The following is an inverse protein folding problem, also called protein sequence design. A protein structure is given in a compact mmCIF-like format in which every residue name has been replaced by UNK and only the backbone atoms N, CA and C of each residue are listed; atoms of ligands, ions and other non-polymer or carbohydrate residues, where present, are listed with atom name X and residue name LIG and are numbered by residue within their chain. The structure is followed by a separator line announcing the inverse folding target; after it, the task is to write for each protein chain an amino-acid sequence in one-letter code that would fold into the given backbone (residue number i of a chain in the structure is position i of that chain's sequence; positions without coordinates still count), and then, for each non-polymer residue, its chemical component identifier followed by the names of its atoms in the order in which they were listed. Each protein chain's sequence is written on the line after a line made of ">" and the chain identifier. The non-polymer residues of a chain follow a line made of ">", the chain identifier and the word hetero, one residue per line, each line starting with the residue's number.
data_IF_556769217159
#
_entry.id   IF_556769217159
#
_cell.length_a   1.000
_cell.length_b   1.000
_cell.length_c   1.000
_cell.angle_alpha   90.00
_cell.angle_beta   90.00
_cell.angle_gamma   90.00
#
_symmetry.space_group_name_H-M   'P 1'
#
loop_
_entity.id
_entity.type
_entity.pdbx_description
1 polymer ?
#
# COMPACT_ATOMS: atom_id res chain seq x y z
N UNK A 1 3.14 -12.75 -10.83
CA UNK A 1 4.68 -13.20 -11.49
C UNK A 1 4.87 -14.04 -9.92
N UNK A 2 4.90 -13.96 -8.64
CA UNK A 2 5.08 -14.57 -7.67
C UNK A 2 4.54 -15.89 -7.31
N UNK A 3 3.72 -16.27 -7.92
CA UNK A 3 2.86 -17.75 -8.05
C UNK A 3 3.83 -18.48 -8.56
N UNK A 4 4.58 -17.98 -9.61
CA UNK A 4 5.34 -19.03 -10.63
C UNK A 4 6.69 -19.23 -9.75
N UNK A 5 7.24 -20.43 -10.00
CA UNK A 5 8.12 -20.97 -9.47
C UNK A 5 9.90 -19.74 -10.04
N UNK A 6 10.47 -19.20 -9.22
CA UNK A 6 11.85 -18.52 -9.55
C UNK A 6 11.78 -18.25 -10.69
N UNK A 7 13.03 -18.98 -11.48
CA UNK A 7 13.44 -19.37 -12.67
C UNK A 7 12.16 -18.40 -13.84
N UNK A 8 11.10 -18.78 -13.58
CA UNK A 8 10.04 -18.26 -14.59
C UNK A 8 9.67 -17.02 -14.27
N UNK A 9 10.34 -16.56 -13.46
CA UNK A 9 9.60 -15.03 -13.39
C UNK A 9 10.50 -13.99 -13.69
N UNK A 10 10.79 -13.95 -15.04
CA UNK A 10 11.07 -13.08 -15.95
C UNK A 10 10.37 -11.94 -16.30
N UNK A 11 11.19 -10.80 -17.00
CA UNK A 11 10.46 -9.91 -17.64
C UNK A 11 9.31 -9.87 -18.36
N UNK A 12 10.09 -10.91 -19.55
CA UNK A 12 8.85 -11.69 -20.78
C UNK A 12 8.03 -12.34 -20.45
N UNK A 13 8.18 -12.82 -19.26
CA UNK A 13 6.84 -14.02 -18.74
C UNK A 13 5.84 -12.80 -18.23
N UNK A 14 6.51 -11.91 -17.25
CA UNK A 14 5.58 -10.61 -16.60
C UNK A 14 4.33 -10.05 -17.65
N UNK A 15 5.14 -9.68 -18.51
CA UNK A 15 4.63 -8.72 -19.91
C UNK A 15 3.72 -9.78 -20.21
N UNK A 16 3.79 -11.23 -20.34
CA UNK A 16 2.78 -11.96 -21.13
C UNK A 16 1.44 -12.28 -20.26
N UNK A 17 1.63 -12.25 -19.12
CA UNK A 17 0.67 -12.07 -17.91
C UNK A 17 -0.18 -10.56 -17.89
N UNK A 18 0.54 -10.01 -18.05
CA UNK A 18 -0.25 -8.51 -18.13
C UNK A 18 -1.09 -8.63 -19.08
N UNK A 19 -0.38 -8.99 -20.73
CA UNK A 19 -1.28 -8.65 -21.82
C UNK A 19 -2.08 -9.86 -21.57
N UNK A 20 -2.13 -11.13 -21.56
CA UNK A 20 -3.14 -11.48 -21.12
C UNK A 20 -4.67 -11.54 -20.34
N UNK A 21 -4.03 -10.90 -18.83
CA UNK A 21 -4.75 -9.76 -18.05
C UNK A 21 -5.43 -8.68 -18.71
N UNK A 22 -4.99 -7.90 -19.30
CA UNK A 22 -5.12 -6.68 -19.99
C UNK A 22 -6.59 -7.70 -21.21
N UNK A 23 -6.35 -8.56 -22.21
CA UNK A 23 -7.16 -8.83 -23.27
C UNK A 23 -8.79 -9.44 -22.58
N UNK A 24 -8.44 -10.41 -21.13
CA UNK A 24 -9.57 -11.21 -20.78
C UNK A 24 -10.22 -9.87 -19.64
N UNK A 25 -9.59 -9.32 -19.06
CA UNK A 25 -10.23 -8.69 -17.44
C UNK A 25 -10.34 -7.06 -17.93
N UNK A 26 -8.86 -6.57 -17.56
CA UNK A 26 -8.69 -5.41 -17.11
C UNK A 26 -9.43 -4.31 -18.33
N UNK A 27 -9.36 -4.47 -19.38
CA UNK A 27 -9.71 -3.42 -20.61
C UNK A 27 -11.07 -3.36 -20.27
N UNK A 28 -11.94 -4.24 -19.87
CA UNK A 28 -13.41 -3.81 -19.73
C UNK A 28 -13.53 -3.48 -18.45
N UNK A 29 -12.82 -3.80 -17.58
CA UNK A 29 -12.65 -3.07 -15.83
C UNK A 29 -12.23 -1.75 -16.32
N UNK A 30 -11.41 -1.51 -17.12
CA UNK A 30 -10.61 -0.17 -17.35
C UNK A 30 -11.84 1.21 -18.12
N UNK A 31 -11.94 0.30 -19.32
CA UNK A 31 -12.97 1.15 -20.43
C UNK A 31 -14.87 1.44 -19.74
N UNK A 32 -14.75 0.56 -18.36
CA UNK A 32 -16.36 1.29 -17.41
C UNK A 32 -15.97 2.40 -16.84
N UNK A 33 -14.56 2.95 -16.23
CA UNK A 33 -14.20 4.03 -15.41
C UNK A 33 -13.72 4.87 -16.66
N UNK A 34 -12.67 4.20 -17.56
CA UNK A 34 -12.04 5.69 -18.31
C UNK A 34 -12.98 5.37 -20.12
N UNK A 35 -13.83 6.82 -20.31
CA UNK A 35 -14.30 7.11 -21.22
C UNK A 35 -14.00 7.32 -22.86
N UNK A 36 -12.55 7.93 -22.31
CA UNK A 36 -11.81 8.47 -23.15
C UNK A 36 -10.33 7.20 -23.74
N UNK A 37 -10.33 6.88 -24.95
CA UNK A 37 -9.84 6.33 -25.34
C UNK A 37 -7.70 6.72 -25.53
N UNK A 38 -8.07 8.21 -25.77
CA UNK A 38 -6.58 8.56 -25.50
C UNK A 38 -6.37 8.48 -23.59
N UNK A 39 -7.25 8.76 -23.07
CA UNK A 39 -6.66 8.59 -21.56
C UNK A 39 -6.80 6.52 -20.97
N UNK A 40 -7.60 5.85 -21.95
CA UNK A 40 -7.35 4.31 -21.50
C UNK A 40 -5.79 4.38 -22.09
N UNK A 41 -5.94 4.20 -23.44
CA UNK A 41 -3.57 4.13 -23.54
C UNK A 41 -3.22 4.61 -22.74
N UNK A 42 -3.39 6.22 -22.44
CA UNK A 42 -2.56 6.33 -21.12
C UNK A 42 -2.23 5.27 -20.01
N UNK A 43 -3.37 4.85 -19.66
CA UNK A 43 -3.44 4.33 -18.45
C UNK A 43 -3.00 2.58 -18.35
N UNK A 44 -2.66 2.70 -19.90
CA UNK A 44 -2.39 1.11 -20.09
C UNK A 44 -0.90 1.10 -19.77
N UNK A 45 -0.08 1.81 -20.83
CA UNK A 45 1.23 1.91 -20.76
C UNK A 45 1.82 2.52 -19.32
N UNK A 46 1.06 3.55 -18.86
CA UNK A 46 1.44 3.75 -17.13
C UNK A 46 1.85 2.61 -16.46
N UNK A 47 0.45 1.57 -16.54
CA UNK A 47 0.74 -0.09 -16.14
C UNK A 47 1.97 -0.72 -16.60
N UNK A 48 1.87 -0.82 -17.73
CA UNK A 48 2.97 -1.25 -18.86
C UNK A 48 4.42 -1.16 -18.14
N UNK A 49 4.63 0.38 -18.10
CA UNK A 49 6.13 0.55 -17.18
C UNK A 49 6.22 0.35 -15.76
N UNK A 50 5.11 0.41 -15.32
CA UNK A 50 5.22 0.10 -13.53
C UNK A 50 5.90 -1.32 -13.22
N UNK A 51 5.37 -2.29 -14.66
CA UNK A 51 5.65 -3.19 -14.82
C UNK A 51 7.04 -3.99 -15.15
N UNK A 52 7.51 -2.97 -15.94
CA UNK A 52 9.29 -3.16 -16.36
C UNK A 52 10.26 -1.99 -15.21
N UNK A 53 9.30 -1.64 -14.70
CA UNK A 53 10.57 -0.60 -13.79
C UNK A 53 10.61 -1.66 -12.14
N UNK A 54 9.73 -2.44 -12.20
CA UNK A 54 10.03 -3.36 -11.15
C UNK A 54 11.25 -4.03 -11.16
N UNK A 55 11.68 -4.70 -12.46
CA UNK A 55 13.52 -5.18 -12.17
C UNK A 55 14.25 -4.44 -12.53
N UNK A 56 13.91 -2.95 -12.52
CA UNK A 56 14.54 -1.54 -12.02
C UNK A 56 15.26 -1.40 -10.68
N UNK A 57 14.35 -2.02 -9.33
CA UNK A 57 14.44 -1.93 -8.27
C UNK A 57 14.60 -3.38 -7.37
N UNK A 58 14.13 -4.36 -8.23
CA UNK A 58 14.31 -6.26 -7.23
C UNK A 58 14.83 -6.79 -8.43
N UNK A 59 15.48 -8.24 -8.11
CA UNK A 59 14.97 -9.49 -8.90
C UNK A 59 14.01 -9.94 -8.60
N UNK A 60 13.31 -9.89 -9.56
CA UNK A 60 11.83 -11.13 -8.81
C UNK A 60 12.08 -12.65 -8.45
N UNK A 61 13.77 -12.94 -9.56
CA UNK A 61 13.86 -14.76 -9.14
C UNK A 61 14.47 -14.80 -7.41
N UNK A 62 14.83 -13.87 -7.26
CA UNK A 62 15.67 -13.72 -5.68
C UNK A 62 14.58 -13.60 -4.48
N UNK A 63 13.08 -13.23 -4.85
CA UNK A 63 12.32 -12.77 -3.76
C UNK A 63 11.42 -14.51 -3.31
N UNK A 64 11.10 -15.01 -2.26
CA UNK A 64 10.58 -15.84 -1.90
C UNK A 64 9.77 -15.21 -1.06
N UNK A 65 8.33 -14.64 -1.59
CA UNK A 65 7.36 -14.74 -0.76
C UNK A 65 6.48 -15.42 0.77
N UNK A 66 6.40 -15.66 1.85
CA UNK A 66 5.63 -16.28 2.49
C UNK A 66 4.22 -16.05 1.72
N UNK A 67 4.05 -15.04 2.13
CA UNK A 67 2.03 -14.32 1.26
C UNK A 67 2.18 -13.38 0.95
N UNK A 68 1.22 -13.45 -0.15
CA UNK A 68 0.89 -12.42 -1.37
C UNK A 68 -0.40 -12.18 -0.83
N UNK A 69 -1.08 -10.83 -0.94
CA UNK A 69 -2.35 -10.31 -0.40
C UNK A 69 -2.78 -10.85 1.12
N UNK A 70 -1.74 -10.80 2.00
CA UNK A 70 -2.26 -11.44 3.47
C UNK A 70 -2.80 -10.65 4.18
N UNK A 71 -4.25 -11.14 4.44
CA UNK A 71 -5.17 -10.75 5.17
C UNK A 71 -4.65 -10.39 6.73
N UNK A 72 -4.12 -9.46 7.30
CA UNK A 72 -3.75 -9.90 8.97
C UNK A 72 -4.84 -8.50 9.74
N UNK A 73 -4.84 -8.63 11.05
CA UNK A 73 -5.65 -8.55 11.80
C UNK A 73 -4.93 -8.61 13.39
N UNK A 74 -5.71 -7.70 14.30
CA UNK A 74 -5.36 -7.44 15.62
C UNK A 74 -5.53 -6.54 16.72
N UNK A 75 -4.95 -6.62 18.08
CA UNK A 75 -5.32 -5.20 18.90
C UNK A 75 -3.91 -4.40 18.66
N UNK A 76 -4.31 -3.12 18.31
CA UNK A 76 -2.78 -2.63 18.90
C UNK A 76 -3.54 -1.34 19.54
N UNK A 77 -2.65 -1.55 20.94
CA UNK A 77 -2.84 -0.54 22.15
C UNK A 77 -4.94 -0.45 22.10
N UNK A 78 -5.29 -1.72 22.26
CA UNK A 78 -7.05 -1.36 22.51
C UNK A 78 -7.94 -1.28 21.53
N UNK A 79 -6.73 -1.09 19.92
CA UNK A 79 -8.00 -0.55 18.55
C UNK A 79 -7.98 -2.09 17.91
N UNK A 80 -8.92 -2.61 17.42
CA UNK A 80 -9.26 -3.58 16.48
C UNK A 80 -8.66 -2.90 15.24
N UNK A 81 -7.52 -3.44 14.39
CA UNK A 81 -7.11 -2.85 13.18
C UNK A 81 -6.76 -4.44 12.19
N UNK A 82 -7.96 -4.28 10.78
CA UNK A 82 -7.34 -5.22 10.12
C UNK A 82 -6.73 -4.73 8.77
N UNK A 83 -6.36 -5.49 7.62
CA UNK A 83 -5.85 -5.30 6.61
C UNK A 83 -5.01 -5.87 5.59
N UNK A 84 -4.49 -6.10 4.59
CA UNK A 84 -4.14 -6.52 3.77
C UNK A 84 -2.47 -6.42 3.17
N UNK A 85 -1.52 -7.00 3.40
CA UNK A 85 -0.17 -7.12 3.00
C UNK A 85 0.07 -7.34 1.68
N UNK A 86 0.57 -6.53 0.76
CA UNK A 86 0.79 -6.76 -0.55
C UNK A 86 1.65 -8.17 -0.74
N UNK A 87 2.76 -7.92 0.18
CA UNK A 87 3.95 -8.78 -0.07
C UNK A 87 4.79 -9.22 1.55
N UNK A 88 4.44 -10.14 1.81
CA UNK A 88 5.73 -10.51 3.29
C UNK A 88 6.25 -11.77 2.82
N UNK A 89 7.39 -11.45 3.19
CA UNK A 89 8.54 -12.03 2.81
C UNK A 89 9.30 -12.45 4.48
N UNK A 90 9.43 -13.81 4.91
CA UNK A 90 9.92 -14.33 5.81
C UNK A 90 11.18 -15.22 6.13
N UNK A 91 12.16 -14.52 6.43
CA UNK A 91 13.20 -15.87 6.40
C UNK A 91 13.76 -15.68 8.09
N UNK A 92 14.37 -16.91 8.23
CA UNK A 92 14.54 -17.29 9.77
C UNK A 92 13.79 -16.15 10.63
N UNK A 93 14.85 -15.55 11.55
CA UNK A 93 13.93 -14.36 12.18
C UNK A 93 13.47 -13.46 12.01
N UNK A 94 13.26 -13.11 10.65
CA UNK A 94 13.18 -11.64 10.11
C UNK A 94 11.84 -11.92 9.40
N UNK A 95 11.22 -10.53 9.46
CA UNK A 95 9.94 -10.53 8.73
C UNK A 95 10.14 -9.03 7.39
N UNK A 96 9.79 -9.31 6.27
CA UNK A 96 9.61 -7.95 5.37
C UNK A 96 8.43 -7.72 4.87
N UNK A 97 8.08 -6.25 4.94
CA UNK A 97 6.63 -6.24 5.17
C UNK A 97 6.86 -5.30 3.40
N UNK A 98 6.35 -6.15 2.32
CA UNK A 98 6.71 -4.42 1.01
C UNK A 98 4.89 -4.55 0.54
N UNK A 99 5.10 -3.07 -0.12
CA UNK A 99 3.86 -2.54 -0.63
C UNK A 99 4.38 -1.42 -1.75
N UNK A 100 3.54 -2.03 -2.96
CA UNK A 100 3.29 -1.73 -4.52
C UNK A 100 2.79 -0.39 -4.85
N UNK A 101 3.61 0.96 -5.01
CA UNK A 101 3.12 2.04 -5.28
C UNK A 101 3.05 2.71 -6.63
N UNK A 102 1.83 2.48 -7.37
CA UNK A 102 1.86 3.19 -9.07
C UNK A 102 2.15 4.54 -8.87
N UNK A 103 1.77 5.61 -7.56
CA UNK A 103 2.15 6.70 -7.82
C UNK A 103 3.19 7.55 -7.92
N UNK A 104 3.11 8.57 -7.99
CA UNK A 104 4.77 9.64 -8.19
C UNK A 104 5.62 8.86 -6.69
N UNK A 105 6.48 9.22 -6.44
CA UNK A 105 7.47 8.66 -5.18
C UNK A 105 7.70 10.48 -4.58
N UNK A 106 6.92 10.11 -3.38
CA UNK A 106 6.96 11.19 -2.41
C UNK A 106 8.51 11.91 -2.15
N UNK A 107 8.41 13.27 -2.16
CA UNK A 107 9.66 14.36 -1.65
C UNK A 107 9.94 13.61 0.01
N UNK A 108 11.49 13.88 0.59
CA UNK A 108 11.84 12.62 1.08
C UNK A 108 11.23 12.94 2.71
N UNK A 109 11.22 14.36 2.37
CA UNK A 109 10.34 15.17 4.36
C UNK A 109 8.74 14.74 4.69
N UNK A 110 8.33 14.02 3.40
CA UNK A 110 6.99 12.91 3.60
C UNK A 110 6.97 11.55 3.52
N UNK A 111 8.39 10.76 3.30
CA UNK A 111 8.79 9.46 3.27
C UNK A 111 7.93 8.70 4.53
N UNK A 112 8.43 9.22 5.87
CA UNK A 112 8.39 8.76 6.96
C UNK A 112 6.72 8.27 7.21
N UNK A 113 5.94 8.83 6.76
CA UNK A 113 4.63 8.84 6.76
C UNK A 113 3.66 7.76 6.02
N UNK A 114 4.58 7.84 4.57
CA UNK A 114 4.10 6.17 4.26
C UNK A 114 4.42 5.39 4.54
N UNK A 115 5.25 5.10 5.65
CA UNK A 115 5.84 4.10 6.54
C UNK A 115 4.79 3.48 7.49
N UNK A 116 4.11 4.54 7.97
CA UNK A 116 3.39 4.04 8.49
C UNK A 116 2.28 3.16 8.66
N UNK A 117 1.37 2.79 7.56
CA UNK A 117 0.83 1.24 7.13
C UNK A 117 1.58 -0.14 7.51
N UNK A 118 2.60 -0.08 6.99
CA UNK A 118 3.37 -1.16 7.04
C UNK A 118 4.16 -1.06 8.77
N UNK A 119 4.65 -0.16 8.99
CA UNK A 119 4.87 -0.27 10.67
C UNK A 119 3.44 -0.60 11.38
N UNK A 120 2.24 -0.57 10.96
CA UNK A 120 1.03 -1.12 11.68
C UNK A 120 1.02 -2.54 11.27
N UNK A 121 1.21 -2.97 9.98
CA UNK A 121 0.50 -4.45 9.90
C UNK A 121 2.05 -5.37 10.43
N UNK A 122 3.33 -4.75 10.31
CA UNK A 122 4.53 -5.57 11.26
C UNK A 122 3.97 -5.55 13.04
N UNK A 123 3.35 -5.52 13.60
CA UNK A 123 2.29 -5.19 14.49
C UNK A 123 1.09 -6.26 14.85
N UNK A 124 0.82 -6.77 13.40
CA UNK A 124 -0.19 -7.80 13.55
C UNK A 124 0.60 -9.38 12.88
N UNK A 125 1.47 -9.37 12.16
CA UNK A 125 1.86 -11.05 12.10
C UNK A 125 1.75 -11.76 13.17
N UNK A 126 1.68 -12.07 13.79
CA UNK A 126 0.96 -13.20 14.71
C UNK A 126 -0.40 -13.24 14.46
N UNK A 127 -0.78 -12.92 13.64
CA UNK A 127 -2.58 -13.37 13.27
C UNK A 127 -2.42 -14.29 11.71
N UNK A 128 -0.78 -14.38 11.32
CA UNK A 128 -0.28 -15.28 10.52
C UNK A 128 0.57 -16.22 11.61
N UNK A 129 0.54 -16.70 12.57
CA UNK A 129 1.68 -17.24 13.32
C UNK A 129 3.27 -17.01 13.09
N UNK A 130 3.33 -16.01 12.57
CA UNK A 130 4.67 -15.14 12.62
C UNK A 130 4.77 -14.61 13.87
N UNK A 131 6.17 -14.96 14.62
CA UNK A 131 6.83 -14.75 15.34
C UNK A 131 8.03 -14.27 15.22
N UNK A 132 8.92 -12.94 15.32
CA UNK A 132 10.29 -12.55 14.66
C UNK A 132 10.78 -11.57 15.47
N UNK A 133 12.01 -11.49 15.67
CA UNK A 133 12.40 -10.06 16.50
C UNK A 133 12.70 -9.04 15.30
N UNK A 134 13.06 -9.49 14.39
CA UNK A 134 13.51 -8.66 13.16
C UNK A 134 12.34 -7.87 12.31
N UNK A 135 12.32 -6.89 12.13
CA UNK A 135 11.22 -6.39 11.25
C UNK A 135 11.67 -5.25 10.36
N UNK A 136 11.34 -5.41 8.94
CA UNK A 136 11.22 -4.27 8.12
C UNK A 136 10.48 -4.25 7.29
N UNK A 137 10.10 -2.55 6.56
CA UNK A 137 9.24 -2.29 5.91
C UNK A 137 9.86 -1.74 4.63
N UNK A 138 9.40 -2.11 3.37
CA UNK A 138 9.70 -1.71 1.95
C UNK A 138 8.41 -1.12 1.36
N UNK A 139 8.58 0.27 0.30
CA UNK A 139 8.20 0.61 -0.23
C UNK A 139 8.55 0.60 -2.00
N UNK A 140 8.03 0.08 -2.68
CA UNK A 140 8.26 -0.27 -4.14
C UNK A 140 7.51 1.02 -4.96
N UNK A 141 8.02 1.90 -5.29
CA UNK A 141 7.18 3.18 -6.41
C UNK A 141 7.79 2.95 -7.79
N UNK A 142 7.10 1.84 -8.40
CA UNK A 142 6.69 1.37 -9.45
C UNK A 142 7.04 1.73 -10.76
N UNK A 143 6.33 3.66 -10.13
CA UNK A 143 5.99 4.32 -11.90
C UNK A 143 7.51 5.18 -11.78
N UNK A 144 8.41 5.63 -11.00
CA UNK A 144 9.87 5.80 -10.55
C UNK A 144 10.57 4.93 -11.13
N UNK A 145 10.61 3.68 -10.49
CA UNK A 145 11.55 2.50 -10.65
C UNK A 145 12.39 2.75 -9.42
N UNK A 146 11.90 3.47 -8.04
CA UNK A 146 12.78 3.59 -6.49
C UNK A 146 11.93 2.89 -5.62
N UNK A 147 12.65 2.36 -4.68
CA UNK A 147 12.78 1.62 -3.76
C UNK A 147 13.31 2.43 -2.55
N UNK A 148 12.44 2.17 -1.00
CA UNK A 148 12.71 2.63 -0.20
C UNK A 148 12.86 1.51 0.80
N UNK A 149 13.89 1.17 1.97
CA UNK A 149 13.44 0.03 2.94
C UNK A 149 13.78 0.96 4.35
N UNK A 150 13.40 0.32 5.54
CA UNK A 150 13.36 0.63 6.67
C UNK A 150 13.45 -0.24 7.66
N UNK A 151 14.18 -0.43 8.52
CA UNK A 151 13.79 -1.44 9.50
C UNK A 151 13.34 -0.82 10.95
N UNK A 152 12.42 -1.47 11.60
CA UNK A 152 11.51 -1.03 12.11
C UNK A 152 11.75 -1.08 13.55
N UNK A 153 12.02 0.06 13.98
CA UNK A 153 12.55 -0.21 15.66
C UNK A 153 11.37 -0.04 16.15
N UNK A 154 12.05 0.20 17.82
CA UNK A 154 10.96 0.22 18.95
C UNK A 154 10.55 1.53 19.18
N UNK A 155 10.93 2.30 19.00
CA UNK A 155 10.11 3.76 18.75
C UNK A 155 9.11 3.70 17.72
N UNK A 156 9.34 3.61 16.82
CA UNK A 156 8.40 3.25 15.49
C UNK A 156 7.25 3.02 15.66
N UNK A 157 7.74 1.90 16.55
CA UNK A 157 6.10 1.21 17.35
C UNK A 157 5.26 1.68 18.17
N UNK A 158 6.26 2.01 19.14
CA UNK A 158 5.48 2.86 20.38
C UNK A 158 4.83 4.23 19.89
N UNK A 159 5.44 4.94 18.82
CA UNK A 159 4.84 6.36 18.16
C UNK A 159 3.47 5.82 16.90
N UNK A 160 3.57 4.17 16.62
CA UNK A 160 2.42 3.93 15.57
C UNK A 160 1.45 4.03 16.95
N UNK A 161 1.51 3.27 18.06
CA UNK A 161 0.72 3.07 18.99
C UNK A 161 -0.12 4.03 19.23
N UNK A 162 0.61 4.56 20.06
CA UNK A 162 0.19 6.18 20.36
C UNK A 162 -0.62 7.25 19.39
N UNK A 163 -0.22 7.19 17.91
CA UNK A 163 -0.82 7.55 16.84
C UNK A 163 -2.68 7.16 16.62
N UNK A 164 -2.42 5.57 17.00
CA UNK A 164 -3.79 5.19 16.73
C UNK A 164 -4.58 5.52 17.74
N UNK A 165 -4.21 5.00 18.71
CA UNK A 165 -4.80 5.36 20.26
C UNK A 165 -5.42 6.94 20.25
N UNK A 166 -4.43 7.67 20.12
CA UNK A 166 -5.03 9.19 19.80
C UNK A 166 -6.00 9.57 18.51
N UNK A 167 -6.06 8.82 17.38
CA UNK A 167 -6.68 8.98 16.18
C UNK A 167 -8.48 8.45 17.00
N UNK A 168 -7.81 6.89 17.56
CA UNK A 168 -9.24 6.61 18.07
C UNK A 168 -9.87 7.32 19.09
N UNK A 169 -9.65 8.10 20.26
CA UNK A 169 -9.87 9.04 20.99
C UNK A 169 -10.69 10.54 20.55
N UNK A 170 -10.06 10.67 19.43
CA UNK A 170 -10.93 11.82 18.54
C UNK A 170 -11.89 11.05 17.84
N UNK A 171 -12.00 10.20 17.47
CA UNK A 171 -13.14 9.56 16.78
C UNK A 171 -14.30 9.14 17.72
N UNK A 172 -14.17 8.46 18.83
CA UNK A 172 -15.27 8.21 19.88
C UNK A 172 -15.39 9.96 20.30
N UNK A 173 -14.79 11.00 20.69
CA UNK A 173 -15.00 11.97 20.92
C UNK A 173 -16.02 12.36 20.03
N UNK A 174 -16.02 12.62 18.52
CA UNK A 174 -16.38 13.20 18.19
C UNK A 174 -18.21 12.06 17.68
N UNK A 175 -18.14 10.99 17.78
CA UNK A 175 -19.23 10.20 17.79
C UNK A 175 -19.97 10.34 18.93
N UNK A 176 -19.36 10.91 20.12
CA UNK A 176 -20.13 10.91 21.28
C UNK A 176 -20.90 12.26 20.98
N UNK A 177 -20.02 13.75 20.57
CA UNK A 177 -20.69 15.30 20.86
C UNK A 177 -21.52 15.23 19.52
N UNK A 178 -21.69 14.18 18.54
CA UNK A 178 -21.84 14.41 17.21
C UNK A 178 -21.55 15.19 16.26
N UNK A 179 -20.06 15.91 16.47
CA UNK A 179 -19.54 17.03 16.07
C UNK A 179 -18.55 16.56 15.45
N UNK A 180 -18.43 16.76 14.17
CA UNK A 180 -17.31 16.20 13.21
C UNK A 180 -16.68 17.68 12.14
N UNK A 181 -15.34 17.95 12.88
CA UNK A 181 -15.44 19.06 12.46
C UNK A 181 -14.62 19.04 10.88
N UNK A 182 -15.16 19.73 9.83
CA UNK A 182 -14.54 19.69 8.57
C UNK A 182 -13.10 20.18 8.19
N UNK A 183 -12.30 19.63 7.97
CA UNK A 183 -11.02 20.51 7.80
C UNK A 183 -10.55 20.48 6.66
N UNK A 184 -10.74 21.96 5.81
CA UNK A 184 -10.20 22.43 4.75
C UNK A 184 -8.94 22.15 4.39
N UNK A 185 -8.63 21.62 2.81
CA UNK A 185 -7.09 21.54 2.74
C UNK A 185 -7.27 21.77 1.06
N UNK A 186 -5.90 21.45 0.83
CA UNK A 186 -5.98 21.82 -0.67
C UNK A 186 -6.57 20.36 -1.56
N UNK A 187 -6.70 19.38 -0.85
CA UNK A 187 -7.36 18.53 -1.70
C UNK A 187 -9.17 18.83 -1.62
N UNK A 188 -9.29 19.38 -0.86
CA UNK A 188 -10.66 19.55 -0.61
C UNK A 188 -11.05 20.71 -2.05
N UNK A 189 -10.36 20.95 -3.34
CA UNK A 189 -10.91 21.54 -4.16
C UNK A 189 -11.40 20.22 -5.68
N UNK A 190 -10.51 19.15 -4.93
CA UNK A 190 -11.06 18.04 -6.12
C UNK A 190 -12.16 16.46 -4.96
N UNK A 191 -12.66 17.61 -4.47
CA UNK A 191 -13.44 16.97 -3.58
C UNK A 191 -14.81 16.57 -4.11
N UNK A 192 -15.34 15.25 -4.08
CA UNK A 192 -16.43 14.81 -4.78
C UNK A 192 -18.07 15.75 -3.55
N UNK A 193 -17.48 16.00 -2.24
CA UNK A 193 -18.87 16.15 -1.21
C UNK A 193 -18.66 17.54 -1.23
N UNK A 194 -17.81 18.41 -2.02
CA UNK A 194 -17.86 19.74 -1.80
C UNK A 194 -19.05 20.33 -1.59
N UNK A 195 -19.84 19.83 -2.81
CA UNK A 195 -21.34 20.98 -2.61
C UNK A 195 -22.17 20.50 -1.25
N UNK A 196 -21.96 19.48 -1.07
CA UNK A 196 -22.99 19.31 0.76
C UNK A 196 -21.67 19.54 1.72
N UNK A 197 -20.55 19.89 2.08
CA UNK A 197 -19.39 20.21 2.62
C UNK A 197 -20.08 21.45 3.54
N UNK A 198 -20.42 21.15 5.06
CA UNK A 198 -20.56 22.02 5.82
C UNK A 198 -19.39 23.24 5.25
N UNK A 199 -17.90 23.15 5.32
CA UNK A 199 -17.08 24.11 5.35
C UNK A 199 -17.11 24.53 4.26
N UNK A 200 -17.69 24.30 2.77
CA UNK A 200 -17.94 25.34 1.81
C UNK A 200 -19.10 25.98 1.71
N UNK A 201 -20.71 25.83 2.28
CA UNK A 201 -21.59 25.98 2.13
C UNK A 201 -22.54 26.41 3.23
N UNK A 202 -21.19 27.24 3.74
CA UNK A 202 -22.12 28.40 5.20
C UNK A 202 -21.70 29.80 4.88
#
# INVERSE_FOLDING_TARGET
>A
LYKLPPELRTLEQAKDLARNQWANKWSAEASSVIHSEKELNRFRWAAWWCIENLWLIEDPTTVSPFGMESYVRGDIGGVKIHGFIDRLSVNGNSAKVSDYKTGKTPKKNYLSDKFFQLIVYTQLLSSLDIDVDQKSVELLYLKDGVKFEKDVSLDDIKSTVESIQSTKQEIDKCCKTGEFVANKSILCNWCGFKGICPAWNN
#
